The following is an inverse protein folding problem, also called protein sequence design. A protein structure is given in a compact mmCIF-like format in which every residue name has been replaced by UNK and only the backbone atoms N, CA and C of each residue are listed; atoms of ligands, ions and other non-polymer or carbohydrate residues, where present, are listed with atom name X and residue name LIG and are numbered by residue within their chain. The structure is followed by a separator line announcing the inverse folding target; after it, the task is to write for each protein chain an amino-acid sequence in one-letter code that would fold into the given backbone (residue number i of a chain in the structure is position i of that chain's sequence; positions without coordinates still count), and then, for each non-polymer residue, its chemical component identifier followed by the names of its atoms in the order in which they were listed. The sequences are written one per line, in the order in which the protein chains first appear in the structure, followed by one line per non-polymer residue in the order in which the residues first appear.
data_IF_414223358610
#
_entry.id   IF_414223358610
#
_cell.length_a   1.000
_cell.length_b   1.000
_cell.length_c   1.000
_cell.angle_alpha   90.00
_cell.angle_beta   90.00
_cell.angle_gamma   90.00
#
_symmetry.space_group_name_H-M   'P 1'
#
loop_
_entity.id
_entity.type
_entity.pdbx_description
1 polymer ?
#
# COMPACT_ATOMS: atom_id res chain seq x y z
N UNK A 1 -11.23 39.26 -0.76
CA UNK A 1 -11.66 38.05 -1.24
C UNK A 1 -11.17 36.85 -0.24
N UNK A 2 -12.47 36.51 0.08
CA UNK A 2 -11.85 34.75 0.60
C UNK A 2 -10.88 33.90 0.33
N UNK A 3 -10.16 33.66 1.03
CA UNK A 3 -9.38 32.49 1.16
C UNK A 3 -9.52 31.01 0.47
N UNK A 4 -9.38 30.48 -0.91
CA UNK A 4 -9.72 29.45 -1.04
C UNK A 4 -9.00 28.12 -0.92
N UNK A 5 -9.00 27.74 0.59
CA UNK A 5 -8.32 27.14 1.16
C UNK A 5 -8.18 24.99 0.71
N UNK A 6 -9.17 25.24 -0.12
CA UNK A 6 -9.15 23.89 -1.20
C UNK A 6 -8.34 23.63 -2.16
N UNK A 7 -8.07 25.00 -2.99
CA UNK A 7 -7.57 25.05 -4.34
C UNK A 7 -5.84 24.90 -3.71
N UNK A 8 -5.18 23.91 -5.05
CA UNK A 8 -3.93 23.56 -4.92
C UNK A 8 -3.46 24.48 -5.37
N UNK A 9 -3.22 25.28 -5.87
CA UNK A 9 -2.47 26.72 -6.62
C UNK A 9 -2.30 27.42 -5.28
N UNK A 10 -3.09 27.56 -4.04
CA UNK A 10 -1.98 28.04 -2.88
C UNK A 10 -0.70 27.19 -2.36
N UNK A 11 -0.79 26.17 -2.67
CA UNK A 11 0.40 25.28 -2.20
C UNK A 11 -0.11 23.83 -1.93
N UNK A 12 0.87 23.35 -1.29
CA UNK A 12 0.32 21.72 -0.78
C UNK A 12 -0.85 21.89 0.74
N UNK A 13 -1.28 20.52 1.11
CA UNK A 13 -2.18 20.46 1.40
C UNK A 13 -1.29 20.94 2.95
N UNK A 14 -0.69 20.80 3.25
CA UNK A 14 0.19 20.50 4.54
C UNK A 14 0.15 22.31 4.73
N UNK A 15 1.05 23.31 3.81
CA UNK A 15 1.42 24.66 3.44
C UNK A 15 -0.73 25.24 4.15
N UNK A 16 -1.38 24.26 2.91
CA UNK A 16 -2.82 25.10 3.43
C UNK A 16 -3.61 25.02 4.47
N UNK A 17 -2.97 23.95 5.19
CA UNK A 17 -3.44 23.18 6.54
C UNK A 17 -2.76 24.28 7.60
N UNK A 18 -1.46 24.60 7.56
CA UNK A 18 -1.16 25.35 8.14
C UNK A 18 -1.21 27.08 8.50
N UNK A 19 -1.55 27.65 7.34
CA UNK A 19 -2.10 28.88 7.10
C UNK A 19 -3.74 28.86 7.46
N UNK A 20 -4.75 28.30 7.53
CA UNK A 20 -5.36 27.29 7.90
C UNK A 20 -5.80 27.24 9.44
N UNK A 21 -5.05 27.02 9.81
CA UNK A 21 -4.67 26.96 11.34
C UNK A 21 -4.35 28.51 11.87
N UNK A 22 -3.35 29.01 11.20
CA UNK A 22 -3.25 30.26 11.66
C UNK A 22 -3.96 31.34 11.80
N UNK A 23 -5.01 31.29 10.32
CA UNK A 23 -6.23 31.90 10.39
C UNK A 23 -7.07 32.04 11.37
N UNK A 24 -7.64 30.68 11.56
CA UNK A 24 -8.34 30.47 12.61
C UNK A 24 -8.52 30.66 13.98
N UNK A 25 -6.85 31.08 14.49
CA UNK A 25 -6.59 31.70 15.83
C UNK A 25 -6.74 32.98 15.60
N UNK A 26 -6.42 33.98 14.27
CA UNK A 26 -6.69 34.83 14.47
C UNK A 26 -7.88 35.72 14.83
N UNK A 27 -7.54 36.63 15.44
CA UNK A 27 -8.74 37.04 15.97
C UNK A 27 -9.29 38.95 15.73
N UNK A 28 -8.23 38.89 14.82
CA UNK A 28 -8.48 40.04 13.65
C UNK A 28 -9.08 39.78 12.22
N UNK A 29 -9.57 38.49 12.21
CA UNK A 29 -10.14 38.13 10.91
C UNK A 29 -11.52 38.11 11.34
N UNK A 30 -12.67 38.65 9.88
CA UNK A 30 -13.91 38.25 10.35
C UNK A 30 -14.36 36.41 10.84
N UNK A 31 -15.41 36.71 11.54
CA UNK A 31 -16.15 35.22 11.67
C UNK A 31 -15.93 34.72 10.89
N UNK A 32 -16.20 34.29 9.31
CA UNK A 32 -16.54 33.42 8.33
C UNK A 32 -15.29 33.50 7.76
N UNK A 33 -14.11 33.99 7.82
CA UNK A 33 -12.69 33.96 7.25
C UNK A 33 -12.63 32.82 7.93
N UNK A 34 -12.40 32.98 9.38
CA UNK A 34 -12.54 31.56 10.63
C UNK A 34 -13.28 30.86 10.45
N UNK A 35 -14.29 30.24 9.84
CA UNK A 35 -15.24 29.52 10.02
C UNK A 35 -14.60 28.66 8.68
N UNK A 36 -14.24 29.25 7.28
CA UNK A 36 -14.04 28.77 5.98
C UNK A 36 -12.68 27.98 6.68
N UNK A 37 -11.47 28.21 7.36
CA UNK A 37 -10.33 27.90 7.88
C UNK A 37 -10.62 27.05 8.70
N UNK A 38 -11.83 26.77 9.30
CA UNK A 38 -12.10 25.61 10.37
C UNK A 38 -12.49 24.33 9.80
N UNK A 39 -13.59 24.87 8.53
CA UNK A 39 -14.03 23.37 7.79
C UNK A 39 -12.87 23.37 7.23
N UNK A 40 -12.06 23.62 6.59
CA UNK A 40 -10.85 23.12 6.05
C UNK A 40 -10.02 22.19 6.89
N UNK A 41 -9.74 22.31 8.15
CA UNK A 41 -9.12 21.42 8.54
C UNK A 41 -10.08 20.81 8.91
N UNK A 42 -11.12 20.57 9.15
CA UNK A 42 -12.10 19.53 9.42
C UNK A 42 -12.04 18.49 8.30
N UNK A 43 -11.99 18.99 7.31
CA UNK A 43 -11.92 18.36 6.10
C UNK A 43 -10.66 17.36 6.36
N UNK A 44 -9.45 17.86 6.20
CA UNK A 44 -7.98 17.58 5.83
C UNK A 44 -7.79 16.57 7.07
N UNK A 45 -8.47 16.41 8.17
CA UNK A 45 -8.37 15.68 9.57
C UNK A 45 -9.40 14.72 9.08
N UNK A 46 -10.41 15.03 8.65
CA UNK A 46 -11.58 13.70 8.09
C UNK A 46 -12.40 13.78 9.24
N UNK A 47 -12.44 14.93 9.78
CA UNK A 47 -13.43 14.85 11.65
C UNK A 47 -14.75 14.38 11.59
N UNK A 48 -15.37 13.25 11.36
CA UNK A 48 -16.74 12.65 11.09
C UNK A 48 -17.39 13.24 12.48
N UNK A 49 -16.82 13.63 13.97
CA UNK A 49 -17.76 13.25 15.51
C UNK A 49 -17.42 14.68 15.62
N UNK A 50 -18.65 15.35 15.24
CA UNK A 50 -18.69 16.54 16.51
C UNK A 50 -19.31 16.36 17.32
N UNK A 51 -18.59 17.24 18.71
CA UNK A 51 -19.31 16.93 19.95
C UNK A 51 -19.59 18.44 20.49
N UNK A 52 -20.81 18.52 21.22
CA UNK A 52 -21.43 19.43 21.45
C UNK A 52 -21.00 20.13 22.26
N UNK A 53 -19.96 19.27 23.44
CA UNK A 53 -19.16 19.53 24.53
C UNK A 53 -18.47 20.59 23.82
N UNK A 54 -18.55 21.67 24.79
CA UNK A 54 -17.74 23.29 24.55
C UNK A 54 -15.93 22.19 24.62
N UNK A 55 -15.13 23.21 23.96
CA UNK A 55 -13.95 23.27 23.51
C UNK A 55 -12.80 21.85 22.74
N UNK A 56 -14.31 20.58 23.07
CA UNK A 56 -13.51 19.86 22.72
C UNK A 56 -12.95 19.46 21.29
N UNK A 57 -13.59 19.94 20.14
CA UNK A 57 -12.92 20.55 18.59
C UNK A 57 -11.66 21.02 18.62
N UNK A 58 -11.36 22.13 19.35
CA UNK A 58 -10.29 22.86 19.46
C UNK A 58 -9.42 22.26 20.26
N UNK A 59 -9.61 21.12 21.63
CA UNK A 59 -8.26 20.49 21.61
C UNK A 59 -7.78 19.23 20.95
N UNK A 60 -8.78 18.56 20.05
CA UNK A 60 -8.82 18.14 19.26
C UNK A 60 -7.40 18.38 18.03
N UNK A 61 -8.20 19.65 17.64
CA UNK A 61 -7.08 20.72 16.43
C UNK A 61 -5.32 20.89 17.25
N UNK A 62 -5.44 21.29 18.39
CA UNK A 62 -5.09 21.76 19.35
C UNK A 62 -3.99 20.90 19.25
N UNK A 63 -4.24 19.46 19.58
CA UNK A 63 -3.21 18.45 19.58
C UNK A 63 -2.67 18.20 18.24
N UNK A 64 -3.30 18.12 17.37
CA UNK A 64 -3.12 17.77 15.60
C UNK A 64 -1.86 18.57 15.64
N UNK A 65 -2.43 19.87 15.73
CA UNK A 65 -1.48 20.78 15.03
C UNK A 65 0.06 20.57 15.62
N UNK A 66 0.05 20.40 17.10
CA UNK A 66 0.83 20.12 18.11
C UNK A 66 1.69 18.71 17.65
N UNK A 67 1.43 18.08 17.23
CA UNK A 67 1.98 16.83 16.57
C UNK A 67 2.47 17.15 15.23
N UNK A 68 1.85 17.69 14.26
CA UNK A 68 2.19 18.22 13.02
C UNK A 68 3.49 19.17 13.16
N UNK A 69 3.41 20.05 14.22
CA UNK A 69 4.71 20.81 14.28
C UNK A 69 6.07 20.35 14.76
N UNK A 70 5.78 19.67 15.69
CA UNK A 70 6.70 18.42 16.04
C UNK A 70 7.60 17.57 15.31
N UNK A 71 6.46 17.09 13.78
CA UNK A 71 7.53 16.22 12.83
C UNK A 71 7.46 16.93 11.82
N UNK A 72 7.04 17.92 11.58
CA UNK A 72 6.86 19.14 10.31
C UNK A 72 8.52 19.64 10.26
N UNK A 73 9.41 19.32 11.07
CA UNK A 73 10.70 19.46 10.42
C UNK A 73 11.45 18.66 9.60
N UNK A 74 11.12 17.66 10.52
CA UNK A 74 11.94 15.73 9.51
C UNK A 74 10.84 15.98 7.78
N UNK A 75 9.85 15.82 8.21
CA UNK A 75 8.77 16.10 7.49
C UNK A 75 7.64 16.74 7.03
N UNK A 76 7.60 17.55 6.55
CA UNK A 76 6.89 19.22 6.15
C UNK A 76 5.66 18.58 5.74
N UNK A 77 5.80 18.00 5.12
CA UNK A 77 4.35 16.72 4.24
C UNK A 77 3.54 15.78 5.11
N UNK A 78 4.36 15.76 6.46
CA UNK A 78 3.18 15.31 7.55
C UNK A 78 1.62 15.47 8.02
N UNK A 79 1.11 15.05 8.09
CA UNK A 79 0.01 15.00 8.65
C UNK A 79 -1.13 13.75 9.27
N UNK A 80 -0.59 14.25 10.57
CA UNK A 80 -1.45 12.96 11.87
C UNK A 80 -2.26 12.24 11.47
N UNK A 81 -3.57 12.43 11.24
CA UNK A 81 -4.46 11.79 10.74
C UNK A 81 -4.33 10.70 9.26
N UNK A 82 -3.77 11.60 8.43
CA UNK A 82 -3.59 10.91 7.15
C UNK A 82 -2.63 9.69 7.21
N UNK A 83 -1.41 10.39 8.15
CA UNK A 83 0.09 9.68 8.39
C UNK A 83 0.10 8.46 9.27
N UNK A 84 -1.37 8.39 10.31
CA UNK A 84 -1.59 7.12 10.89
C UNK A 84 -2.30 5.91 9.91
N UNK A 85 -1.51 4.50 9.27
CA UNK A 85 -1.80 4.12 8.59
C UNK A 85 -1.61 2.63 9.40
N UNK A 86 -1.99 1.19 8.56
CA UNK A 86 -1.65 -0.07 8.62
C UNK A 86 -0.49 -0.70 8.01
N UNK A 87 0.81 0.47 7.84
CA UNK A 87 1.83 0.07 7.09
C UNK A 87 3.29 0.20 8.38
N UNK A 88 4.35 -0.26 8.59
CA UNK A 88 5.41 -0.75 9.90
C UNK A 88 5.97 0.96 9.19
N UNK A 89 6.14 1.06 7.92
CA UNK A 89 6.94 2.27 7.88
C UNK A 89 6.39 3.37 8.40
N UNK A 90 6.99 4.21 9.07
CA UNK A 90 6.39 5.62 9.99
C UNK A 90 7.08 6.52 9.05
N UNK A 91 5.76 7.54 8.30
CA UNK A 91 6.40 8.71 7.75
C UNK A 91 6.61 9.91 8.51
N UNK A 92 8.11 8.89 8.51
CA UNK A 92 9.54 9.93 9.60
C UNK A 92 9.94 11.11 8.43
N UNK A 93 9.88 11.04 7.27
CA UNK A 93 10.77 12.12 6.26
C UNK A 93 10.32 11.28 4.87
N UNK A 94 10.56 12.42 3.97
CA UNK A 94 10.42 12.33 2.79
C UNK A 94 11.46 11.36 1.70
N UNK A 95 10.39 10.59 1.17
CA UNK A 95 11.71 9.29 0.59
C UNK A 95 12.18 9.59 -0.33
N UNK A 96 13.36 9.26 -0.89
CA UNK A 96 14.20 9.55 -2.01
C UNK A 96 14.36 8.47 -3.25
N UNK A 97 14.76 8.51 -4.47
CA UNK A 97 14.98 7.74 -5.30
C UNK A 97 16.13 6.43 -5.04
N UNK A 98 16.11 5.48 -4.87
CA UNK A 98 16.84 4.24 -4.88
C UNK A 98 17.73 4.19 -5.89
N UNK A 99 19.27 3.98 -6.24
CA UNK A 99 19.96 3.80 -6.74
C UNK A 99 19.97 2.88 -7.53
N UNK A 100 19.15 1.32 -6.60
CA UNK A 100 19.61 0.17 -7.74
C UNK A 100 17.73 0.00 -7.08
N UNK A 101 17.00 -1.08 -7.73
CA UNK A 101 15.59 -1.26 -7.45
C UNK A 101 15.23 -2.15 -6.01
N UNK A 102 14.71 -1.89 -4.78
CA UNK A 102 14.36 -2.49 -3.83
C UNK A 102 15.88 -1.97 -3.04
N UNK A 103 16.65 -1.68 -2.92
CA UNK A 103 17.95 -1.49 -2.29
C UNK A 103 17.82 -0.05 -1.30
N UNK A 104 18.23 -0.21 0.22
CA UNK A 104 18.49 0.87 0.94
C UNK A 104 19.68 0.86 1.87
N UNK A 105 20.41 2.01 2.24
CA UNK A 105 21.40 1.56 3.45
C UNK A 105 20.64 1.89 4.55
N UNK A 106 19.03 2.98 4.29
CA UNK A 106 18.27 2.76 5.68
C UNK A 106 17.87 1.53 5.79
N UNK A 107 18.14 1.64 6.97
CA UNK A 107 17.20 -0.09 7.68
C UNK A 107 15.89 -0.53 7.67
N UNK A 108 15.52 0.62 8.03
CA UNK A 108 13.69 0.85 8.15
C UNK A 108 13.46 0.82 6.69
N UNK A 109 13.78 1.47 5.74
CA UNK A 109 13.23 1.38 4.23
C UNK A 109 13.91 -0.08 3.59
N UNK A 110 14.65 -0.69 3.92
CA UNK A 110 15.39 -1.76 3.67
C UNK A 110 13.95 -2.87 4.56
N UNK A 111 14.26 -3.06 5.62
CA UNK A 111 12.59 -3.61 6.11
C UNK A 111 11.89 -3.70 4.84
N UNK A 112 11.19 -2.17 4.74
CA UNK A 112 9.82 -2.16 4.00
C UNK A 112 9.78 -2.52 2.92
N UNK A 113 10.83 -2.72 2.36
CA UNK A 113 11.33 -3.54 0.69
C UNK A 113 11.18 -5.11 1.31
N UNK A 114 11.92 -5.14 2.11
CA UNK A 114 11.65 -7.07 2.90
C UNK A 114 10.84 -7.41 2.65
N UNK A 115 9.13 -6.23 3.63
CA UNK A 115 8.05 -6.68 4.09
C UNK A 115 7.04 -6.37 2.94
N UNK A 116 7.38 -6.20 1.32
CA UNK A 116 6.33 -5.59 0.55
C UNK A 116 5.71 -4.63 0.58
N UNK A 117 5.96 -3.87 2.00
CA UNK A 117 5.53 -2.37 2.13
C UNK A 117 5.70 -0.93 1.09
N UNK A 118 6.63 -1.38 0.62
CA UNK A 118 7.28 -0.71 -0.74
C UNK A 118 7.19 -1.09 -1.94
N UNK A 119 6.62 -0.52 -2.88
CA UNK A 119 6.85 -0.69 -4.63
C UNK A 119 8.36 0.84 -4.94
N UNK A 120 9.45 -0.22 -5.61
CA UNK A 120 10.29 0.77 -6.44
C UNK A 120 10.20 0.47 -7.62
N UNK A 121 10.36 1.66 -8.85
CA UNK A 121 10.84 2.04 -10.13
C UNK A 121 11.88 0.35 -10.39
N UNK A 122 11.85 -0.52 -11.02
CA UNK A 122 12.55 -1.65 -11.02
C UNK A 122 13.69 -1.28 -12.06
N UNK A 123 14.69 -1.90 -12.09
CA UNK A 123 16.19 -1.68 -12.43
C UNK A 123 16.40 -1.15 -14.35
N UNK A 124 15.17 -1.85 -14.45
CA UNK A 124 15.72 -1.97 -16.06
C UNK A 124 15.01 0.11 -16.59
N UNK A 125 14.20 0.44 -16.06
CA UNK A 125 13.33 1.50 -15.87
C UNK A 125 14.01 2.88 -15.58
N UNK A 126 14.52 2.61 -13.91
CA UNK A 126 14.91 3.97 -13.66
C UNK A 126 15.84 4.86 -14.12
N UNK A 127 16.36 4.17 -15.56
CA UNK A 127 17.66 4.80 -15.95
C UNK A 127 16.67 5.43 -17.11
N UNK A 128 15.14 5.28 -17.57
CA UNK A 128 14.81 5.60 -18.53
C UNK A 128 14.59 7.08 -17.96
N UNK A 129 13.61 6.86 -16.63
CA UNK A 129 13.02 7.87 -15.95
C UNK A 129 13.67 9.14 -15.58
N UNK A 130 14.85 8.52 -14.95
CA UNK A 130 16.27 9.60 -14.68
C UNK A 130 16.39 10.38 -16.03
N UNK A 131 16.07 10.35 -16.98
CA UNK A 131 16.67 10.53 -18.59
C UNK A 131 15.36 11.69 -19.34
N UNK A 132 14.56 11.12 -18.92
CA UNK A 132 13.36 11.63 -19.91
C UNK A 132 11.86 11.94 -19.00
N UNK A 133 11.39 11.61 -17.57
CA UNK A 133 10.58 11.33 -17.38
C UNK A 133 10.31 12.97 -16.29
N UNK A 134 9.17 13.99 -16.43
CA UNK A 134 8.97 15.06 -15.84
C UNK A 134 9.21 14.96 -14.21
N UNK A 135 9.96 14.98 -13.30
CA UNK A 135 9.65 14.31 -11.71
C UNK A 135 9.41 16.24 -11.46
N UNK A 136 8.07 15.63 -10.55
CA UNK A 136 7.37 16.59 -9.98
C UNK A 136 7.76 17.14 -8.47
N UNK A 137 7.98 18.33 -8.02
CA UNK A 137 8.44 18.83 -6.79
C UNK A 137 6.88 18.58 -5.89
N UNK A 138 6.80 18.89 -4.46
CA UNK A 138 5.76 18.51 -3.80
C UNK A 138 4.78 19.40 -3.99
N UNK A 139 5.11 21.04 -4.14
CA UNK A 139 4.46 21.85 -4.41
C UNK A 139 3.78 21.76 -6.26
N UNK A 140 4.07 21.08 -6.80
CA UNK A 140 3.59 21.00 -8.48
C UNK A 140 2.74 19.17 -8.30
N UNK A 141 3.26 18.02 -7.15
CA UNK A 141 2.57 17.02 -7.07
C UNK A 141 0.99 17.74 -6.40
N UNK A 142 0.64 18.75 -5.66
CA UNK A 142 -0.75 19.05 -5.59
C UNK A 142 -1.47 19.48 -6.32
N UNK A 143 -1.23 19.53 -7.29
CA UNK A 143 -2.44 19.54 -8.50
C UNK A 143 -2.85 18.72 -9.21
N UNK A 144 -2.22 17.33 -8.81
CA UNK A 144 -2.82 15.93 -9.01
C UNK A 144 -2.99 15.27 -7.75
N UNK A 145 -3.05 15.45 -6.57
CA UNK A 145 -3.69 14.91 -5.30
C UNK A 145 -4.94 14.74 -5.16
N UNK A 146 -5.57 14.29 -4.94
CA UNK A 146 -6.69 13.66 -4.57
C UNK A 146 -7.06 13.15 -2.85
N UNK A 147 -8.15 13.79 -2.78
CA UNK A 147 -8.92 13.73 -1.17
C UNK A 147 -9.57 12.36 -0.85
N UNK A 148 -9.25 11.97 0.48
CA UNK A 148 -10.50 10.92 0.80
C UNK A 148 -11.39 11.49 1.76
N UNK A 149 -12.83 11.90 1.80
CA UNK A 149 -13.59 12.50 2.77
C UNK A 149 -14.74 11.56 2.48
N UNK A 150 -15.57 11.49 3.44
CA UNK A 150 -16.53 10.30 4.21
C UNK A 150 -16.54 9.11 3.13
N UNK A 151 -15.46 8.42 2.79
CA UNK A 151 -15.77 7.63 1.99
C UNK A 151 -15.73 8.20 0.72
N UNK A 152 -15.87 9.14 -0.10
CA UNK A 152 -14.89 9.57 -1.31
C UNK A 152 -14.39 10.16 -2.17
N UNK A 153 -13.86 10.04 -2.82
CA UNK A 153 -13.13 10.70 -3.75
C UNK A 153 -13.13 11.87 -3.92
N UNK A 154 -12.27 13.02 -3.67
CA UNK A 154 -12.37 14.35 -3.98
C UNK A 154 -11.12 14.93 -4.30
N UNK A 155 -11.16 15.58 -5.31
CA UNK A 155 -10.50 16.80 -5.89
C UNK A 155 -10.85 18.33 -5.24
N UNK A 156 -9.70 19.43 -4.71
CA UNK A 156 -9.69 21.01 -4.21
C UNK A 156 -11.46 20.69 -3.68
N UNK A 157 -11.41 19.74 -2.95
CA UNK A 157 -12.91 19.69 -2.14
C UNK A 157 -14.58 19.17 -2.67
N UNK A 158 -13.99 18.69 -3.95
CA UNK A 158 -14.98 18.36 -4.88
C UNK A 158 -14.96 17.07 -5.57
N UNK A 159 -16.14 16.23 -5.15
CA UNK A 159 -16.57 14.69 -5.76
C UNK A 159 -15.53 15.05 -7.28
N UNK A 160 -14.48 13.58 -6.97
CA UNK A 160 -14.06 13.62 -8.25
C UNK A 160 -14.68 12.37 -9.35
N UNK A 161 -14.58 12.66 -10.37
CA UNK A 161 -15.13 11.83 -11.53
C UNK A 161 -14.07 11.89 -12.70
N UNK A 162 -13.33 10.19 -13.07
CA UNK A 162 -12.88 9.83 -13.82
C UNK A 162 -13.50 9.83 -15.42
N UNK A 163 -14.62 9.58 -15.30
CA UNK A 163 -15.07 9.16 -16.87
C UNK A 163 -14.76 10.23 -17.97
N UNK A 164 -13.88 11.06 -17.93
CA UNK A 164 -13.64 11.97 -19.24
C UNK A 164 -12.32 11.70 -19.30
N UNK A 165 -11.44 10.97 -18.30
CA UNK A 165 -10.07 10.86 -18.27
C UNK A 165 -9.62 9.44 -19.06
N UNK A 166 -8.39 9.78 -19.65
CA UNK A 166 -7.06 8.26 -19.90
C UNK A 166 -6.28 8.24 -19.65
N UNK A 167 -5.95 6.98 -18.99
CA UNK A 167 -5.05 6.09 -18.49
C UNK A 167 -4.52 4.77 -19.44
N UNK A 168 -2.91 4.60 -20.44
CA UNK A 168 -3.00 3.47 -21.25
C UNK A 168 -4.18 3.11 -22.32
N UNK A 169 -4.65 4.38 -22.73
CA UNK A 169 -5.77 4.10 -23.57
C UNK A 169 -7.04 3.57 -23.25
N UNK A 170 -7.24 3.68 -21.68
CA UNK A 170 -8.43 2.78 -20.69
C UNK A 170 -9.36 4.16 -20.46
N UNK A 171 -10.39 4.53 -21.36
CA UNK A 171 -11.08 5.93 -20.92
C UNK A 171 -11.98 5.10 -19.87
N UNK A 172 -12.05 6.32 -18.73
CA UNK A 172 -12.33 6.15 -17.69
C UNK A 172 -11.84 6.10 -16.42
N UNK A 173 -10.03 5.69 -16.97
CA UNK A 173 -9.00 5.58 -15.80
C UNK A 173 -8.21 6.87 -15.49
N UNK A 174 -7.69 6.99 -14.46
CA UNK A 174 -6.36 7.60 -14.14
C UNK A 174 -5.31 6.89 -13.52
N UNK A 175 -3.95 7.09 -13.93
CA UNK A 175 -3.20 6.09 -13.61
C UNK A 175 -2.63 7.20 -11.58
N UNK A 176 -2.54 6.41 -10.78
CA UNK A 176 -2.23 7.02 -9.23
C UNK A 176 -1.02 5.80 -8.82
N UNK A 177 -0.54 6.97 -7.76
CA UNK A 177 0.42 6.67 -6.66
C UNK A 177 -0.04 6.77 -5.12
N UNK A 178 0.43 6.10 -4.17
CA UNK A 178 0.28 6.20 -3.01
C UNK A 178 1.54 6.39 -2.30
N UNK A 179 1.98 7.88 -1.54
CA UNK A 179 3.18 8.25 -1.38
C UNK A 179 3.52 7.31 0.14
N UNK A 180 4.30 7.72 0.56
CA UNK A 180 4.52 7.07 2.34
C UNK A 180 3.97 8.12 2.90
N UNK A 181 3.96 9.59 2.59
CA UNK A 181 2.98 10.53 3.44
C UNK A 181 1.61 10.11 3.62
N UNK A 182 0.83 8.99 3.04
CA UNK A 182 -0.40 8.56 2.27
C UNK A 182 -1.00 9.66 1.60
N UNK A 183 -0.74 10.85 0.68
CA UNK A 183 -1.02 11.01 -0.06
C UNK A 183 -1.16 10.40 -1.41
N UNK A 184 -2.55 10.19 -1.82
CA UNK A 184 -2.47 9.67 -3.03
C UNK A 184 -2.77 10.89 -4.24
N UNK A 185 -1.94 10.89 -5.29
CA UNK A 185 -2.12 11.51 -6.58
C UNK A 185 -2.53 10.75 -8.03
N UNK A 186 -3.42 11.10 -8.60
CA UNK A 186 -3.78 10.90 -9.70
C UNK A 186 -4.05 11.25 -10.71
N UNK A 187 -3.61 11.26 -12.38
CA UNK A 187 -2.88 12.00 -13.23
C UNK A 187 -3.70 11.11 -14.43
N UNK A 188 -3.86 11.69 -15.62
CA UNK A 188 -4.13 11.24 -17.30
C UNK A 188 -2.61 10.17 -17.11
N UNK A 189 -2.78 9.51 -18.04
CA UNK A 189 -1.02 8.78 -18.66
C UNK A 189 -1.68 8.07 -19.69
N UNK A 190 -0.67 8.85 -20.74
CA UNK A 190 -0.92 8.37 -22.24
C UNK A 190 0.71 8.21 -22.55
N UNK A 191 1.75 6.99 -23.13
CA UNK A 191 2.39 6.28 -23.44
C UNK A 191 3.20 7.53 -23.90
N UNK A 192 4.31 7.66 -23.71
CA UNK A 192 4.92 8.76 -24.69
C UNK A 192 4.72 10.24 -25.27
N UNK A 193 3.45 10.85 -24.56
CA UNK A 193 2.49 11.99 -25.21
C UNK A 193 3.30 12.62 -23.52
N UNK A 194 3.06 14.49 -24.13
CA UNK A 194 3.20 15.22 -22.82
C UNK A 194 1.55 15.50 -22.56
N UNK A 195 1.57 15.87 -21.23
CA UNK A 195 0.28 17.10 -21.05
C UNK A 195 0.32 18.43 -21.30
N UNK A 196 -0.83 18.83 -21.25
CA UNK A 196 -1.29 20.29 -21.49
C UNK A 196 0.32 21.11 -21.38
N UNK A 197 0.73 21.16 -20.32
CA UNK A 197 1.87 21.82 -19.77
C UNK A 197 3.23 21.42 -20.01
N UNK A 198 3.57 20.34 -21.56
CA UNK A 198 4.73 19.71 -22.12
C UNK A 198 5.57 18.93 -21.39
N UNK A 199 4.69 18.18 -20.45
CA UNK A 199 5.55 17.04 -19.17
C UNK A 199 4.84 15.55 -19.48
N UNK A 200 6.34 15.19 -19.64
CA UNK A 200 6.32 13.13 -19.91
C UNK A 200 5.64 13.32 -17.91
N UNK A 201 4.88 12.98 -17.90
CA UNK A 201 4.12 12.40 -16.84
C UNK A 201 4.00 10.79 -16.53
N UNK A 202 5.13 9.87 -15.94
CA UNK A 202 4.93 8.40 -15.30
C UNK A 202 4.65 8.46 -13.72
N UNK A 203 4.27 7.34 -13.64
CA UNK A 203 4.00 7.07 -12.43
C UNK A 203 5.19 7.57 -11.16
N UNK A 204 6.83 7.38 -11.51
CA UNK A 204 7.21 7.97 -11.27
C UNK A 204 7.77 9.85 -11.04
N UNK A 205 6.79 10.11 -11.78
CA UNK A 205 6.97 11.65 -11.30
C UNK A 205 6.47 12.29 -10.59
N UNK A 206 5.16 11.73 -9.54
CA UNK A 206 4.73 12.34 -8.95
C UNK A 206 5.31 11.85 -7.41
N UNK A 207 6.26 11.39 -7.11
CA UNK A 207 6.91 11.23 -6.06
C UNK A 207 8.70 10.86 -6.80
N UNK A 208 9.38 12.34 -7.88
CA UNK A 208 10.51 12.08 -8.07
C UNK A 208 11.32 11.37 -7.95
N UNK A 209 10.91 9.66 -8.48
CA UNK A 209 11.23 8.05 -8.42
C UNK A 209 11.39 7.66 -6.99
N UNK A 210 11.20 8.27 -5.91
CA UNK A 210 11.16 8.03 -4.77
C UNK A 210 10.43 6.63 -4.36
N UNK A 211 10.16 5.77 -3.85
CA UNK A 211 9.51 4.73 -3.37
C UNK A 211 7.91 5.04 -3.11
N UNK A 212 7.01 4.16 -2.97
CA UNK A 212 5.81 4.15 -2.99
C UNK A 212 4.95 3.56 -1.87
N UNK A 213 4.03 3.26 -1.26
CA UNK A 213 3.06 2.78 -0.82
C UNK A 213 2.31 1.28 -1.72
N UNK A 214 1.72 2.56 -2.90
CA UNK A 214 0.74 1.54 -3.63
C UNK A 214 1.17 2.82 -5.11
N UNK A 215 0.97 1.73 -6.14
CA UNK A 215 0.76 2.00 -7.71
C UNK A 215 0.05 1.61 -8.57
N UNK A 216 -0.89 1.44 -9.79
CA UNK A 216 -1.42 1.40 -10.65
C UNK A 216 -2.26 2.13 -11.49
N UNK A 217 -3.68 1.98 -11.85
CA UNK A 217 -4.48 2.85 -12.03
C UNK A 217 -5.72 2.59 -11.46
N UNK A 218 -7.02 3.44 -11.37
CA UNK A 218 -8.04 3.24 -11.05
C UNK A 218 -9.59 4.19 -12.00
N UNK A 219 -10.49 3.84 -11.71
CA UNK A 219 -11.71 4.61 -12.07
C UNK A 219 -12.51 4.79 -10.67
N UNK A 220 -12.50 6.01 -10.95
CA UNK A 220 -13.75 6.67 -10.27
C UNK A 220 -15.00 6.91 -11.01
N UNK A 221 -15.96 6.84 -10.32
CA UNK A 221 -17.17 7.48 -10.17
C UNK A 221 -18.21 8.02 -9.50
N UNK A 222 -18.31 9.14 -9.57
CA UNK A 222 -19.20 10.29 -8.33
C UNK A 222 -18.59 10.28 -7.14
N UNK A 223 -17.25 10.30 -7.04
CA UNK A 223 -16.51 10.06 -5.97
C UNK A 223 -16.25 8.74 -5.18
N UNK A 224 -16.77 7.43 -6.40
CA UNK A 224 -17.16 5.93 -5.68
C UNK A 224 -15.65 5.48 -6.55
N UNK A 225 -14.73 4.11 -6.01
CA UNK A 225 -14.09 3.33 -6.31
C UNK A 225 -14.98 2.58 -7.64
N UNK A 226 -14.53 2.21 -8.49
CA UNK A 226 -15.48 1.27 -9.67
C UNK A 226 -14.47 0.00 -9.70
N UNK A 227 -13.43 0.52 -10.11
CA UNK A 227 -12.58 -0.93 -10.75
C UNK A 227 -11.03 0.07 -10.36
N UNK A 228 -9.82 -0.56 -10.16
CA UNK A 228 -8.32 -0.75 -10.28
C UNK A 228 -7.70 -1.80 -11.35
N UNK A 229 -6.18 -1.45 -11.15
CA UNK A 229 -5.67 -2.32 -12.30
C UNK A 229 -3.96 -2.17 -11.26
N UNK A 230 -3.30 -3.13 -12.15
CA UNK A 230 -1.72 -3.40 -11.43
C UNK A 230 -0.83 -2.72 -12.57
N UNK A 231 -1.71 -1.61 -13.15
CA UNK A 231 -0.83 -1.26 -14.72
C UNK A 231 -0.35 -0.21 -14.28
N UNK A 232 1.00 -0.28 -13.68
CA UNK A 232 1.50 1.17 -13.12
C UNK A 232 2.98 0.96 -13.66
N UNK A 233 3.08 0.63 -14.75
CA UNK A 233 4.86 0.29 -15.51
C UNK A 233 5.63 0.14 -14.83
N UNK A 234 6.45 0.89 -14.25
CA UNK A 234 7.77 0.38 -13.74
C UNK A 234 7.57 -0.10 -12.22
N UNK A 235 6.31 0.03 -11.31
CA UNK A 235 6.50 -0.12 -9.87
C UNK A 235 5.81 -1.41 -9.65
N UNK A 236 5.39 -2.30 -11.01
CA UNK A 236 5.37 -3.91 -10.86
C UNK A 236 4.35 -4.22 -9.46
N UNK A 237 3.28 -4.02 -8.99
CA UNK A 237 2.21 -4.27 -8.04
C UNK A 237 2.03 -6.11 -7.62
N UNK A 238 1.94 -6.40 -6.87
CA UNK A 238 1.86 -7.64 -6.48
C UNK A 238 0.88 -7.73 -5.89
N UNK A 239 -0.32 -8.53 -5.78
CA UNK A 239 -1.76 -8.40 -5.25
C UNK A 239 -1.96 -8.37 -3.89
N UNK A 240 -0.42 -8.21 -2.80
CA UNK A 240 -0.29 -7.89 -1.52
C UNK A 240 -0.20 -6.66 -1.78
N UNK A 241 0.52 -5.93 -2.66
CA UNK A 241 0.10 -4.35 -2.76
C UNK A 241 -1.12 -3.81 -2.77
N UNK A 242 -1.79 -4.88 -3.43
CA UNK A 242 -3.07 -4.44 -4.27
C UNK A 242 -4.19 -4.39 -2.70
N UNK A 243 -3.84 -5.53 -2.45
CA UNK A 243 -5.05 -5.87 -0.96
C UNK A 243 -4.93 -4.82 0.24
N UNK A 244 -2.98 -4.22 0.33
CA UNK A 244 -3.08 -3.23 1.11
C UNK A 244 -3.07 -1.79 0.95
N UNK A 245 -3.49 -1.74 -0.61
CA UNK A 245 -4.20 -0.61 -1.32
C UNK A 245 -5.78 -0.25 -1.03
N UNK A 246 -6.05 -1.07 -1.32
CA UNK A 246 -7.98 -1.40 -1.01
C UNK A 246 -8.07 -1.63 0.41
N UNK A 247 -7.51 -2.02 1.36
CA UNK A 247 -7.47 -1.59 2.74
C UNK A 247 -7.10 -0.43 3.15
N UNK A 248 -6.22 0.59 2.42
CA UNK A 248 -6.24 2.05 3.03
C UNK A 248 -7.22 2.92 2.50
N UNK A 249 -7.62 2.40 1.44
CA UNK A 249 -8.92 2.76 0.88
C UNK A 249 -9.90 2.62 1.96
N UNK A 250 -10.53 1.28 2.20
CA UNK A 250 -11.50 0.89 3.21
C UNK A 250 -11.83 1.23 4.80
N UNK A 251 -9.90 1.36 5.16
CA UNK A 251 -10.23 2.01 6.06
C UNK A 251 -10.46 3.66 6.10
N UNK A 252 -10.44 4.23 5.21
CA UNK A 252 -11.31 5.77 4.96
C UNK A 252 -12.49 5.78 4.54
N UNK A 253 -12.67 4.55 4.74
CA UNK A 253 -14.54 4.42 4.44
C UNK A 253 -14.64 4.64 3.06
N UNK A 254 -14.02 4.26 2.04
CA UNK A 254 -14.47 3.64 1.01
C UNK A 254 -14.74 2.51 0.47
N UNK A 255 -16.08 2.63 0.34
CA UNK A 255 -16.84 1.18 0.22
C UNK A 255 -15.97 0.67 -1.32
N UNK A 256 -15.70 -0.85 -1.18
CA UNK A 256 -14.71 -1.28 -2.56
C UNK A 256 -16.02 -2.89 -2.24
N UNK A 257 -17.09 -2.97 -1.79
CA UNK A 257 -17.44 -4.12 -1.83
C UNK A 257 -18.20 -4.22 -3.50
N UNK A 258 -18.42 -3.49 -3.99
CA UNK A 258 -18.43 -3.56 -5.89
C UNK A 258 -17.42 -3.50 -6.40
N UNK A 259 -16.58 -3.34 -5.94
CA UNK A 259 -14.77 -2.73 -6.41
C UNK A 259 -14.38 -3.69 -7.40
N UNK A 260 -13.68 -3.64 -8.46
CA UNK A 260 -13.34 -4.63 -9.25
C UNK A 260 -11.57 -4.12 -9.47
N UNK A 261 -11.16 -5.30 -9.13
CA UNK A 261 -9.67 -5.75 -9.82
C UNK A 261 -9.88 -6.11 -11.16
N UNK A 262 -8.94 -5.71 -12.25
CA UNK A 262 -7.72 -6.01 -13.63
C UNK A 262 -6.58 -6.47 -13.36
N UNK A 263 -6.40 -7.88 -13.48
CA UNK A 263 -5.01 -8.30 -13.61
C UNK A 263 -4.83 -8.15 -15.13
N UNK A 264 -3.72 -8.36 -15.24
CA UNK A 264 -3.13 -8.65 -16.65
C UNK A 264 -3.13 -9.69 -17.05
N UNK A 265 -2.79 -10.72 -15.77
CA UNK A 265 -2.01 -12.25 -16.18
C UNK A 265 -3.27 -12.83 -15.22
N UNK A 266 -3.56 -14.45 -15.63
CA UNK A 266 -4.53 -15.23 -15.24
C UNK A 266 -4.48 -15.29 -14.08
N UNK A 267 -5.08 -15.15 -13.03
CA UNK A 267 -5.18 -16.09 -12.18
C UNK A 267 -5.37 -17.41 -11.63
N UNK A 268 -3.99 -18.32 -10.87
CA UNK A 268 -4.25 -19.78 -11.83
C UNK A 268 -5.42 -20.27 -11.52
N UNK A 269 -5.25 -21.74 -11.45
CA UNK A 269 -6.72 -22.43 -10.92
C UNK A 269 -7.17 -22.92 -9.59
N UNK A 270 -5.84 -23.32 -8.84
CA UNK A 270 -5.14 -22.75 -7.36
C UNK A 270 -5.05 -21.25 -7.37
N UNK A 271 -6.04 -20.25 -8.36
CA UNK A 271 -6.18 -19.24 -7.49
C UNK A 271 -7.41 -19.40 -6.90
N UNK A 272 -8.43 -20.08 -7.09
CA UNK A 272 -9.98 -20.20 -6.90
C UNK A 272 -10.64 -18.70 -6.75
N UNK A 273 -10.18 -17.44 -7.23
CA UNK A 273 -10.66 -16.29 -7.33
C UNK A 273 -11.11 -16.06 -8.95
N UNK A 274 -12.68 -16.22 -8.32
CA UNK A 274 -13.91 -16.11 -9.73
C UNK A 274 -13.57 -14.98 -10.62
N UNK A 275 -12.74 -15.02 -11.21
CA UNK A 275 -12.11 -14.31 -12.38
C UNK A 275 -13.33 -14.48 -13.53
N UNK A 276 -13.59 -13.25 -14.36
CA UNK A 276 -14.09 -12.96 -15.37
C UNK A 276 -13.10 -12.12 -16.74
N UNK A 277 -13.37 -12.84 -17.54
CA UNK A 277 -12.26 -12.65 -18.52
C UNK A 277 -12.89 -11.10 -19.29
N UNK A 278 -12.70 -10.36 -18.98
CA UNK A 278 -13.47 -8.51 -19.24
C UNK A 278 -11.83 -7.87 -20.53
N UNK A 279 -12.54 -6.96 -20.66
CA UNK A 279 -11.77 -5.91 -21.66
C UNK A 279 -10.68 -5.69 -21.00
N UNK A 280 -10.04 -5.60 -19.68
CA UNK A 280 -8.77 -4.96 -19.04
C UNK A 280 -8.08 -6.31 -18.97
N UNK A 281 -8.15 -7.28 -18.70
CA UNK A 281 -7.56 -8.53 -18.36
C UNK A 281 -8.64 -9.23 -17.25
N UNK A 282 -8.15 -9.75 -16.36
CA UNK A 282 -8.66 -10.99 -15.62
C UNK A 282 -9.71 -10.13 -14.56
N UNK A 283 -11.29 -9.75 -14.84
CA UNK A 283 -11.86 -9.07 -13.53
C UNK A 283 -12.00 -10.15 -12.53
N UNK A 284 -11.63 -9.37 -10.85
CA UNK A 284 -11.86 -10.00 -9.81
C UNK A 284 -12.52 -9.28 -8.91
N UNK A 285 -13.60 -9.45 -7.73
CA UNK A 285 -13.67 -8.65 -6.92
C UNK A 285 -12.51 -8.26 -6.18
N UNK A 286 -12.49 -7.18 -5.99
CA UNK A 286 -11.67 -6.33 -4.89
C UNK A 286 -11.52 -7.43 -3.11
N UNK A 287 -12.66 -7.63 -2.96
CA UNK A 287 -13.17 -8.31 -1.17
C UNK A 287 -12.16 -9.51 -1.57
N UNK A 288 -12.64 -10.55 -2.78
CA UNK A 288 -11.65 -11.45 -3.15
C UNK A 288 -10.68 -11.66 -2.80
N UNK A 289 -9.87 -10.79 -3.19
CA UNK A 289 -8.18 -10.37 -3.41
C UNK A 289 -8.24 -10.36 -1.57
N UNK A 290 -8.27 -8.96 -1.15
CA UNK A 290 -8.08 -8.65 0.52
C UNK A 290 -7.79 -10.28 1.29
N UNK A 291 -9.31 -10.86 1.22
CA UNK A 291 -9.94 -11.86 1.75
C UNK A 291 -9.04 -12.91 1.57
N UNK A 292 -8.50 -13.50 0.42
CA UNK A 292 -7.70 -14.64 0.53
C UNK A 292 -6.16 -14.64 0.92
N UNK A 293 -5.64 -13.35 0.57
CA UNK A 293 -4.27 -13.45 1.20
C UNK A 293 -3.87 -13.76 2.92
N UNK A 294 -5.47 -13.46 3.34
CA UNK A 294 -5.52 -14.01 5.08
C UNK A 294 -4.82 -15.30 5.35
N UNK A 295 -5.73 -15.89 4.78
CA UNK A 295 -5.78 -17.45 5.21
C UNK A 295 -4.67 -18.70 5.23
N UNK A 296 -3.61 -17.92 4.21
CA UNK A 296 -2.76 -18.74 4.02
C UNK A 296 -1.19 -18.41 5.22
N UNK A 297 -1.36 -17.07 5.59
CA UNK A 297 -0.62 -16.81 6.88
C UNK A 297 -1.44 -16.94 8.12
N UNK A 298 -2.85 -17.79 8.37
CA UNK A 298 -3.75 -18.33 9.37
C UNK A 298 -3.09 -19.21 9.47
N UNK A 299 -3.08 -20.38 8.46
CA UNK A 299 -2.21 -21.74 8.09
C UNK A 299 -0.93 -21.48 9.10
N UNK A 300 0.04 -20.59 8.52
CA UNK A 300 1.30 -20.54 8.86
C UNK A 300 1.23 -20.08 10.20
N UNK A 301 0.42 -19.26 10.86
CA UNK A 301 0.27 -19.03 12.46
C UNK A 301 0.24 -20.31 13.37
N UNK A 302 -0.97 -21.47 12.60
CA UNK A 302 -1.42 -22.73 13.39
C UNK A 302 0.42 -23.03 13.33
N UNK A 303 0.92 -23.48 12.50
CA UNK A 303 1.86 -24.20 12.40
C UNK A 303 3.04 -23.92 13.37
N UNK A 304 2.95 -22.13 13.57
CA UNK A 304 4.16 -21.95 14.85
C UNK A 304 3.42 -21.72 15.92
N UNK A 305 1.83 -21.00 15.88
CA UNK A 305 1.29 -21.61 17.56
C UNK A 305 1.63 -23.00 18.29
N UNK A 306 1.28 -24.13 17.40
CA UNK A 306 2.05 -25.37 17.47
C UNK A 306 3.30 -25.53 18.49
N UNK A 307 4.20 -24.59 18.06
CA UNK A 307 5.65 -24.75 17.74
C UNK A 307 6.16 -23.92 19.59
N UNK A 308 5.10 -23.10 19.58
CA UNK A 308 5.15 -21.79 20.65
C UNK A 308 4.64 -22.48 21.74
N UNK A 309 3.46 -22.85 21.54
CA UNK A 309 2.66 -22.93 22.57
C UNK A 309 2.92 -24.56 23.12
N UNK A 310 3.76 -25.49 22.60
CA UNK A 310 4.27 -26.73 23.00
C UNK A 310 5.06 -26.92 24.48
N UNK A 311 4.51 -27.16 25.12
CA UNK A 311 5.27 -27.74 27.13
C UNK A 311 6.55 -27.78 26.92
N UNK A 312 6.96 -28.35 25.88
CA UNK A 312 8.22 -28.48 25.70
C UNK A 312 9.47 -27.11 25.55
N UNK A 313 8.85 -26.13 24.75
CA UNK A 313 9.06 -24.91 24.34
C UNK A 313 9.24 -24.32 25.78
N UNK A 314 7.60 -23.95 26.33
CA UNK A 314 7.53 -23.44 27.74
C UNK A 314 8.64 -23.62 28.41
N UNK A 315 8.86 -24.57 28.68
CA UNK A 315 9.76 -25.11 29.51
C UNK A 315 11.61 -24.78 29.53
N UNK A 316 11.56 -24.76 28.23
CA UNK A 316 12.76 -24.71 27.28
C UNK A 316 13.04 -22.75 27.53
N UNK A 317 12.30 -22.40 27.84
CA UNK A 317 11.93 -20.97 27.67
C UNK A 317 12.63 -20.99 29.16
N UNK A 318 11.79 -21.01 30.06
CA UNK A 318 12.65 -20.63 31.41
C UNK A 318 13.94 -21.19 31.89
N UNK A 319 13.67 -22.41 31.55
CA UNK A 319 15.65 -23.23 31.74
C UNK A 319 16.14 -23.43 31.06
N UNK A 320 15.92 -23.22 29.80
CA UNK A 320 16.97 -23.71 28.62
C UNK A 320 18.05 -22.17 28.59
N UNK A 321 19.32 -22.86 27.79
CA UNK A 321 20.37 -21.99 27.41
C UNK A 321 20.56 -20.68 26.39
N UNK A 322 21.36 -20.08 26.16
CA UNK A 322 20.82 -18.92 25.51
C UNK A 322 20.43 -18.88 24.40
N UNK A 323 21.33 -20.25 23.59
CA UNK A 323 20.79 -20.79 22.15
C UNK A 323 19.37 -21.18 22.19
N UNK A 324 18.58 -21.85 22.60
CA UNK A 324 17.25 -21.96 23.24
C UNK A 324 16.41 -20.85 23.00
N UNK A 325 17.01 -20.17 23.95
CA UNK A 325 16.33 -18.68 24.40
C UNK A 325 16.29 -17.99 22.94
N UNK A 326 17.58 -18.06 22.47
CA UNK A 326 17.65 -17.21 20.83
C UNK A 326 16.27 -17.55 20.17
N UNK A 327 16.51 -19.30 19.89
CA UNK A 327 15.46 -19.25 19.06
C UNK A 327 14.14 -19.53 19.51
N UNK A 328 13.97 -19.43 20.62
CA UNK A 328 12.42 -18.93 20.51
C UNK A 328 11.94 -17.52 20.40
N UNK A 329 13.23 -16.36 20.90
CA UNK A 329 12.89 -15.04 20.59
C UNK A 329 12.53 -15.25 19.18
N UNK A 330 13.16 -15.33 18.04
CA UNK A 330 13.19 -15.92 16.64
C UNK A 330 11.50 -16.59 16.08
N UNK A 331 11.19 -17.26 16.52
CA UNK A 331 9.84 -18.03 16.68
C UNK A 331 8.59 -17.14 17.26
N UNK A 332 9.08 -15.74 18.14
CA UNK A 332 8.03 -14.99 18.56
C UNK A 332 8.54 -14.10 17.76
N UNK A 333 9.11 -13.22 17.01
CA UNK A 333 9.36 -12.36 16.07
C UNK A 333 8.60 -12.82 14.53
N UNK A 334 8.91 -14.25 14.12
CA UNK A 334 8.20 -14.59 13.03
C UNK A 334 6.26 -14.42 13.26
N UNK A 335 6.31 -15.28 14.53
CA UNK A 335 4.81 -14.81 14.92
C UNK A 335 3.93 -13.86 14.56
N UNK A 336 4.80 -12.62 15.33
CA UNK A 336 4.73 -11.29 15.59
C UNK A 336 4.49 -10.70 14.11
N UNK A 337 5.40 -10.72 13.36
CA UNK A 337 5.44 -10.61 11.62
C UNK A 337 4.10 -11.39 10.60
N UNK A 338 3.83 -12.37 11.40
CA UNK A 338 2.61 -13.20 10.74
C UNK A 338 1.56 -12.47 11.03
N UNK A 339 1.12 -12.38 12.18
CA UNK A 339 0.20 -11.66 13.39
C UNK A 339 -0.10 -10.56 12.85
N UNK A 340 0.84 -9.49 12.65
CA UNK A 340 0.72 -8.00 12.71
C UNK A 340 0.42 -8.13 10.64
N UNK A 341 0.67 -8.55 9.80
CA UNK A 341 0.51 -8.86 8.63
C UNK A 341 -1.45 -9.34 8.47
N UNK A 342 -1.33 -10.44 9.05
CA UNK A 342 -3.15 -10.95 8.91
C UNK A 342 -3.72 -9.79 9.73
N UNK A 343 -3.56 -9.06 10.46
CA UNK A 343 -4.35 -8.14 11.79
C UNK A 343 -4.82 -6.72 10.49
N UNK A 344 -3.74 -6.71 9.23
CA UNK A 344 -4.40 -5.59 8.62
C UNK A 344 -5.15 -6.24 7.77
N UNK A 345 -5.50 -6.71 7.11
CA UNK A 345 -6.30 -7.70 5.91
C UNK A 345 -7.44 -8.35 6.50
N UNK A 346 -8.96 -7.79 5.91
CA UNK A 346 -10.28 -8.84 6.12
C UNK A 346 -10.58 -9.91 5.44
N UNK A 347 -11.49 -9.99 5.72
CA UNK A 347 -11.79 -12.00 5.34
C UNK A 347 -13.03 -12.26 4.53
N UNK A 348 -12.92 -13.67 3.88
CA UNK A 348 -13.17 -14.62 3.24
C UNK A 348 -13.60 -14.31 1.39
N UNK A 349 -13.00 -15.94 0.81
CA UNK A 349 -11.59 -15.97 0.52
C UNK A 349 -11.05 -16.70 -0.34
N UNK A 350 -10.36 -16.52 -1.26
CA UNK A 350 -10.15 -17.74 -2.42
C UNK A 350 -8.69 -17.40 -3.18
N UNK A 351 -7.68 -18.47 -2.49
CA UNK A 351 -6.76 -19.07 -3.34
C UNK A 351 -5.22 -18.66 -4.09
N UNK A 352 -5.58 -17.34 -5.13
CA UNK A 352 -4.15 -17.14 -5.61
C UNK A 352 -3.10 -16.24 -5.10
N UNK A 353 -3.74 -15.62 -4.00
CA UNK A 353 -3.12 -14.58 -2.58
C UNK A 353 -2.61 -15.70 -2.31
N UNK A 354 -2.83 -17.58 -2.34
CA UNK A 354 -1.97 -18.54 -2.19
C UNK A 354 -0.60 -18.48 -2.58
N UNK A 355 -0.43 -18.11 -3.59
CA UNK A 355 0.81 -18.11 -4.45
C UNK A 355 1.69 -16.87 -3.70
N UNK A 356 0.66 -15.69 -3.56
CA UNK A 356 1.48 -14.59 -3.43
C UNK A 356 1.79 -14.47 -1.82
N UNK A 357 0.75 -14.86 -1.40
CA UNK A 357 0.92 -15.04 0.65
C UNK A 357 1.92 -16.28 0.67
N UNK A 358 2.34 -17.13 -0.36
CA UNK A 358 3.27 -18.43 -0.48
C UNK A 358 4.60 -17.59 -0.86
N UNK A 359 5.03 -16.76 -1.67
CA UNK A 359 5.65 -15.74 -2.13
C UNK A 359 6.12 -14.87 -0.95
N UNK A 360 4.91 -14.53 -0.17
CA UNK A 360 5.26 -13.67 1.07
C UNK A 360 5.76 -14.59 2.03
N UNK A 361 5.18 -15.06 2.20
CA UNK A 361 5.95 -16.36 3.61
C UNK A 361 7.18 -16.89 3.07
N UNK A 362 7.51 -17.05 1.66
CA UNK A 362 8.64 -17.67 1.68
C UNK A 362 9.72 -16.51 1.63
N UNK A 363 9.45 -15.37 1.66
CA UNK A 363 10.04 -14.36 1.79
C UNK A 363 10.46 -14.27 3.81
N UNK A 364 8.97 -13.90 4.43
CA UNK A 364 9.42 -14.45 5.88
C UNK A 364 10.27 -15.58 6.30
N UNK A 365 9.34 -17.03 5.92
CA UNK A 365 10.53 -17.81 6.16
C UNK A 365 11.86 -17.80 6.10
N UNK A 366 12.29 -17.71 4.87
CA UNK A 366 13.86 -17.46 4.32
C UNK A 366 14.78 -16.76 5.73
N UNK A 367 13.85 -15.49 5.60
CA UNK A 367 14.68 -14.22 6.40
C UNK A 367 14.67 -14.89 7.83
N UNK A 368 13.77 -15.32 8.25
CA UNK A 368 13.82 -16.23 9.88
C UNK A 368 14.44 -17.51 9.74
N UNK A 369 14.68 -18.22 8.90
CA UNK A 369 15.71 -19.24 8.38
C UNK A 369 17.00 -18.76 8.34
N UNK A 370 17.46 -17.78 7.61
CA UNK A 370 18.37 -16.96 7.53
C UNK A 370 19.35 -17.08 8.82
N UNK A 371 18.36 -16.02 9.60
CA UNK A 371 18.44 -15.45 11.16
C UNK A 371 18.78 -16.78 12.07
N UNK A 372 18.05 -18.07 12.03
CA UNK A 372 18.17 -19.15 12.83
C UNK A 372 19.64 -19.70 12.56
N UNK A 373 19.85 -19.59 11.35
CA UNK A 373 21.29 -20.68 10.72
C UNK A 373 22.50 -19.72 11.25
N UNK A 374 22.54 -18.33 11.24
CA UNK A 374 23.33 -17.39 12.07
C UNK A 374 23.51 -17.18 13.05
N UNK A 375 22.49 -18.51 14.18
CA UNK A 375 22.78 -19.12 15.74
C UNK A 375 24.15 -19.83 16.29
N UNK A 376 24.48 -20.48 14.65
CA UNK A 376 25.90 -21.56 14.42
C UNK A 376 25.68 -22.64 15.55
N UNK A 377 24.30 -23.18 15.79
CA UNK A 377 24.57 -24.09 16.94
C UNK A 377 23.66 -25.42 16.15
N UNK A 378 23.46 -26.05 16.37
CA UNK A 378 22.80 -27.46 16.10
C UNK A 378 21.43 -27.58 15.45
N UNK A 379 20.95 -28.04 14.67
CA UNK A 379 19.51 -28.07 13.88
C UNK A 379 18.71 -28.77 15.28
N UNK A 380 17.61 -28.31 15.86
CA UNK A 380 16.43 -28.62 16.43
C UNK A 380 14.89 -28.56 16.29
N UNK A 381 14.25 -28.03 17.44
CA UNK A 381 12.79 -28.56 16.52
C UNK A 381 12.13 -27.07 16.33
N UNK A 382 12.64 -26.00 16.11
CA UNK A 382 12.38 -24.87 15.66
C UNK A 382 12.92 -24.59 13.53
N UNK A 383 14.44 -25.27 13.83
CA UNK A 383 14.95 -25.80 12.31
C UNK A 383 13.70 -26.38 11.86
N UNK A 384 13.91 -27.52 12.39
CA UNK A 384 12.52 -28.82 11.88
C UNK A 384 10.97 -28.08 11.44
N UNK A 385 10.61 -27.03 12.36
CA UNK A 385 9.55 -26.60 11.81
C UNK A 385 9.15 -25.63 10.49
N UNK A 386 10.66 -24.65 10.60
CA UNK A 386 11.04 -23.79 9.78
C UNK A 386 11.40 -24.58 8.05
N UNK A 387 12.18 -26.02 8.58
CA UNK A 387 12.53 -27.05 7.31
C UNK A 387 10.97 -27.35 6.53
N UNK A 388 9.89 -27.92 7.55
CA UNK A 388 8.56 -27.93 7.37
C UNK A 388 7.80 -27.04 7.14
N UNK A 389 7.78 -25.95 7.48
CA UNK A 389 7.16 -24.55 6.68
C UNK A 389 7.80 -24.55 5.10
N UNK A 390 9.45 -24.42 5.27
CA UNK A 390 9.68 -24.05 3.48
C UNK A 390 9.84 -25.45 2.58
N UNK A 391 9.65 -26.58 3.38
CA UNK A 391 9.22 -27.86 2.74
C UNK A 391 7.51 -27.45 1.79
N UNK A 392 6.80 -27.39 2.79
CA UNK A 392 5.14 -27.10 2.69
C UNK A 392 5.49 -25.34 1.52
N UNK A 393 5.65 -24.87 1.83
CA UNK A 393 5.87 -24.01 1.03
C UNK A 393 6.07 -24.19 -0.50
N UNK A 394 7.22 -24.88 -0.49
CA UNK A 394 8.28 -25.70 -1.42
C UNK A 394 7.37 -26.71 -2.50
N UNK A 395 6.56 -26.90 -1.78
CA UNK A 395 5.62 -28.34 -2.19
C UNK A 395 3.97 -27.94 -2.88
N UNK A 396 3.65 -26.61 -2.24
CA UNK A 396 2.65 -25.73 -2.65
C UNK A 396 2.99 -24.73 -3.92
N UNK A 397 4.32 -24.46 -3.78
CA UNK A 397 4.98 -23.43 -4.86
C UNK A 397 5.53 -24.69 -6.34
N UNK A 398 6.18 -25.51 -6.04
CA UNK A 398 6.10 -26.95 -7.10
C UNK A 398 4.96 -27.48 -7.80
N UNK A 399 3.88 -27.45 -6.64
CA UNK A 399 2.30 -27.77 -7.16
C UNK A 399 2.02 -26.76 -7.84
N UNK A 400 2.03 -25.66 -7.98
CA UNK A 400 1.28 -24.86 -8.52
C UNK A 400 2.51 -24.39 -9.99
N UNK A 401 3.60 -24.38 -10.09
CA UNK A 401 4.74 -24.59 -10.96
C UNK A 401 4.29 -25.90 -12.29
N UNK A 402 4.50 -26.79 -11.87
CA UNK A 402 4.25 -28.04 -12.39
C UNK A 402 2.89 -27.84 -12.91
N UNK A 403 1.62 -27.01 -12.80
CA UNK A 403 0.57 -26.74 -13.46
C UNK A 403 1.04 -25.62 -14.83
N UNK A 404 1.62 -24.99 -14.66
CA UNK A 404 2.10 -23.63 -15.77
C UNK A 404 2.43 -24.28 -16.85
N UNK A 405 3.54 -25.27 -16.58
CA UNK A 405 4.23 -26.63 -17.71
C UNK A 405 3.24 -26.62 -18.92
N UNK A 406 2.12 -27.92 -18.07
CA UNK A 406 0.77 -28.13 -18.33
C UNK A 406 -0.23 -27.95 -19.11
N UNK A 407 -0.57 -26.41 -19.14
CA UNK A 407 -1.64 -25.55 -19.49
C UNK A 407 -0.78 -25.00 -20.80
N UNK A 408 0.49 -24.69 -20.33
CA UNK A 408 1.47 -24.31 -21.84
C UNK A 408 1.61 -25.35 -22.97
N UNK A 409 1.77 -26.57 -22.58
CA UNK A 409 2.31 -27.45 -23.54
C UNK A 409 0.65 -27.92 -24.50
N UNK A 410 -0.83 -27.40 -23.76
CA UNK A 410 -2.01 -27.41 -23.80
C UNK A 410 -2.64 -26.39 -24.55
N UNK A 411 -1.78 -25.57 -24.52
CA UNK A 411 -2.02 -24.17 -24.96
C UNK A 411 -1.01 -24.02 -26.39
N UNK A 412 -0.23 -24.90 -26.78
CA UNK A 412 0.46 -24.74 -27.98
C UNK A 412 0.04 -26.05 -28.95
N UNK A 413 -0.71 -27.00 -27.91
CA UNK A 413 -1.60 -27.75 -28.96
C UNK A 413 -2.29 -27.68 -29.36
N UNK A 414 -3.21 -27.16 -28.65
CA UNK A 414 -4.63 -25.92 -29.34
C UNK A 414 -4.47 -25.00 -30.20
N UNK A 415 -2.96 -24.36 -30.31
CA UNK A 415 -3.05 -23.28 -31.12
C UNK A 415 -2.92 -24.25 -32.48
N UNK A 416 -1.59 -25.39 -32.37
CA UNK A 416 -1.09 -26.02 -33.38
C UNK A 416 -2.30 -26.74 -33.93
N UNK A 417 -3.56 -26.97 -33.36
CA UNK A 417 -5.30 -27.46 -34.13
C UNK A 417 -5.90 -26.77 -34.52
N UNK A 418 -5.74 -25.06 -34.65
CA UNK A 418 -6.31 -23.97 -35.00
C UNK A 418 -6.22 -23.68 -35.94
N UNK A 419 -4.41 -23.46 -36.78
CA UNK A 419 -4.33 -23.02 -37.89
C UNK A 419 -3.12 -24.44 -38.37
#
# INVERSE_FOLDING_TARGET
MPKNYFSSKDGTVTIRLDQAWSDYQNSSLSKEDRLNALDFMIYVFDIKKFSNKKNVLNQLLDNLMQEREKRKKENPEYIPVLSTGKYKLEPNRVLKPTSESQKSSEADIQNAFNRGELLDVNEKDKRFDEAHTTFLTPQQRAEFNIEINNGLFHKEGKIFDSSQSIAHKKPGFVAFTLNTNYELSVFEHQCGLLDEQGRLLLHSSMNAGAPVLAAGEMEIKNGKLISINTYSGHYQPSLYSVARFLEYLSNRGVDITETKVYLENEPSKESGLKYQKGQYGYEISATDIVHSVKKIMTLNLEYIDEYINSTRTQLFNFFGNKLTQAKSAIAQEFHDEVVYTMDTLKDSISLSDIKISIECLDSIITRYSEKLEQLNGNPGRLDNKFSVLKMLIQEQREKYERLDDKEEEQRIERFKSQH
#
